data_IF_215935799165
#
_entry.id   IF_215935799165
#
_cell.length_a   1.000
_cell.length_b   1.000
_cell.length_c   1.000
_cell.angle_alpha   90.00
_cell.angle_beta   90.00
_cell.angle_gamma   90.00
#
_symmetry.space_group_name_H-M   'P 1'
#
loop_
_entity.id
_entity.type
_entity.pdbx_description
1 polymer ?
#
# COMPACT_ATOMS: atom_id res chain seq x y z
N UNK A 1 -4.73 -8.96 -24.49
CA UNK A 1 -4.96 -8.02 -23.31
C UNK A 1 -4.44 -6.96 -22.95
N UNK A 2 -5.11 -5.86 -22.94
CA UNK A 2 -4.11 -4.68 -22.85
C UNK A 2 -3.28 -4.49 -21.35
N UNK A 3 -2.94 -3.66 -21.28
CA UNK A 3 -1.77 -3.14 -20.27
C UNK A 3 -2.42 -3.15 -19.21
N UNK A 4 -4.12 -2.14 -19.24
CA UNK A 4 -4.90 -2.05 -17.82
C UNK A 4 -5.07 -3.08 -17.26
N UNK A 5 -4.85 -3.76 -16.37
CA UNK A 5 -5.08 -4.98 -15.16
C UNK A 5 -6.21 -4.97 -14.73
N UNK A 6 -6.74 -3.47 -14.42
CA UNK A 6 -7.80 -2.94 -13.76
C UNK A 6 -8.60 -1.86 -14.45
N UNK A 7 -10.11 -2.28 -14.91
CA UNK A 7 -11.04 -1.37 -15.00
C UNK A 7 -10.80 -0.19 -15.22
N UNK A 8 -10.71 0.53 -13.29
CA UNK A 8 -10.17 2.07 -13.18
C UNK A 8 -8.89 2.72 -13.41
N UNK A 9 -7.94 1.35 -14.29
CA UNK A 9 -6.69 2.02 -14.78
C UNK A 9 -6.60 2.67 -16.06
N UNK A 10 -7.44 1.91 -16.54
CA UNK A 10 -7.24 1.92 -18.11
C UNK A 10 -6.66 3.53 -18.95
N UNK A 11 -7.29 4.54 -18.47
CA UNK A 11 -6.85 5.96 -18.74
C UNK A 11 -5.77 6.39 -18.35
N UNK A 12 -4.71 5.60 -17.38
CA UNK A 12 -3.67 6.10 -16.20
C UNK A 12 -2.66 4.69 -17.81
N UNK A 13 -3.02 3.81 -17.72
CA UNK A 13 -2.71 3.05 -18.80
C UNK A 13 -2.30 3.32 -20.29
N UNK A 14 -3.09 4.01 -20.77
CA UNK A 14 -3.54 5.05 -22.25
C UNK A 14 -2.19 5.99 -22.01
N UNK A 15 -2.25 7.23 -20.72
CA UNK A 15 -1.24 7.73 -20.69
C UNK A 15 0.54 7.80 -20.59
N UNK A 16 0.52 6.15 -19.82
CA UNK A 16 1.63 5.78 -20.03
C UNK A 16 2.24 5.28 -20.88
N UNK A 17 1.24 4.42 -21.70
CA UNK A 17 1.93 4.32 -23.44
C UNK A 17 1.89 5.49 -24.37
N UNK A 18 1.04 6.24 -23.93
CA UNK A 18 1.36 7.29 -24.82
C UNK A 18 2.52 8.36 -25.11
N UNK A 19 3.19 8.01 -23.51
CA UNK A 19 4.81 8.90 -23.18
C UNK A 19 5.51 7.90 -23.51
N UNK A 20 5.39 6.77 -23.65
CA UNK A 20 6.77 5.37 -23.87
C UNK A 20 7.91 5.73 -24.16
N UNK A 21 7.71 6.73 -25.51
CA UNK A 21 9.00 6.89 -26.39
C UNK A 21 9.66 8.61 -25.62
N UNK A 22 8.99 9.19 -24.71
CA UNK A 22 9.66 10.46 -24.42
C UNK A 22 9.06 10.21 -22.60
N UNK A 23 9.71 9.30 -22.24
CA UNK A 23 9.60 9.41 -20.48
C UNK A 23 10.25 10.08 -19.85
N UNK A 24 10.31 10.80 -18.70
CA UNK A 24 11.18 11.34 -18.04
C UNK A 24 11.79 10.41 -17.24
N UNK A 25 13.47 11.41 -16.67
CA UNK A 25 14.41 10.47 -16.04
C UNK A 25 13.45 10.01 -14.62
N UNK A 26 12.29 10.54 -14.00
CA UNK A 26 12.04 10.10 -12.82
C UNK A 26 10.37 10.32 -13.09
N UNK A 27 10.17 8.88 -12.51
CA UNK A 27 8.01 9.37 -12.80
C UNK A 27 7.67 9.13 -11.36
N UNK A 28 6.77 9.31 -10.79
CA UNK A 28 6.12 9.18 -9.54
C UNK A 28 4.60 9.16 -9.52
N UNK A 29 4.63 7.83 -9.35
CA UNK A 29 2.78 7.52 -9.65
C UNK A 29 2.25 7.06 -8.17
N UNK A 30 1.30 7.58 -7.66
CA UNK A 30 0.64 7.63 -6.60
C UNK A 30 -0.61 7.75 -6.63
N UNK A 31 -1.18 6.96 -5.55
CA UNK A 31 -2.72 6.95 -5.13
C UNK A 31 -2.25 5.56 -3.93
N UNK A 32 -3.77 5.42 -3.44
CA UNK A 32 -3.99 4.68 -2.05
C UNK A 32 -3.98 3.46 -2.20
N UNK A 33 -2.78 3.05 -1.89
CA UNK A 33 -2.57 1.32 -1.58
C UNK A 33 -4.06 0.40 -1.75
N UNK A 34 -3.50 -0.58 -2.36
CA UNK A 34 -4.52 -1.70 -2.84
C UNK A 34 -5.50 -1.43 -4.14
N UNK A 35 -5.13 -0.39 -5.17
CA UNK A 35 -6.24 0.24 -5.87
C UNK A 35 -5.07 -0.43 -7.33
N UNK A 36 -4.10 -1.06 -7.38
CA UNK A 36 -3.31 -1.63 -8.39
C UNK A 36 -2.26 -1.04 -9.07
N UNK A 37 -2.37 0.02 -8.58
CA UNK A 37 -1.19 0.95 -8.70
C UNK A 37 0.05 0.57 -9.26
N UNK A 38 1.00 -0.44 -8.33
CA UNK A 38 2.24 -0.90 -8.11
C UNK A 38 2.20 -1.81 -9.50
N UNK A 39 0.92 -2.85 -10.10
CA UNK A 39 0.77 -3.91 -10.82
C UNK A 39 0.82 -3.68 -12.02
N UNK A 40 -0.28 -2.06 -12.49
CA UNK A 40 0.02 -1.32 -13.19
C UNK A 40 1.49 -1.13 -14.08
N UNK A 41 2.05 -0.03 -13.22
CA UNK A 41 3.56 0.34 -13.20
C UNK A 41 4.43 -1.05 -13.61
N UNK A 42 4.55 -2.04 -12.77
CA UNK A 42 5.41 -3.11 -13.55
C UNK A 42 5.08 -3.84 -14.92
N UNK A 43 3.64 -3.77 -15.05
CA UNK A 43 3.37 -4.42 -16.11
C UNK A 43 3.54 -3.27 -17.56
N UNK A 44 3.85 -2.40 -17.25
CA UNK A 44 4.50 -0.98 -17.81
C UNK A 44 5.49 -1.11 -18.27
N UNK A 45 6.24 -1.46 -16.85
CA UNK A 45 7.86 -1.73 -16.78
C UNK A 45 8.42 -2.35 -17.98
N UNK A 46 7.67 -3.65 -17.68
CA UNK A 46 8.07 -4.71 -18.32
C UNK A 46 7.43 -4.55 -19.96
N UNK A 47 6.39 -3.58 -20.55
CA UNK A 47 6.25 -3.50 -21.65
C UNK A 47 7.17 -2.39 -22.75
N UNK A 48 8.16 -2.07 -21.85
CA UNK A 48 8.91 -1.20 -22.33
C UNK A 48 10.05 -1.90 -23.07
N UNK A 49 9.98 -3.16 -22.90
CA UNK A 49 11.31 -3.77 -23.13
C UNK A 49 10.66 -4.86 -24.83
N UNK A 50 9.18 -4.45 -24.83
CA UNK A 50 8.72 -5.72 -26.60
C UNK A 50 9.32 -5.35 -27.60
N UNK A 51 10.15 -6.36 -28.04
CA UNK A 51 10.71 -5.97 -29.35
C UNK A 51 9.49 -5.98 -31.15
N UNK A 52 8.01 -6.16 -30.62
CA UNK A 52 7.28 -6.22 -31.53
C UNK A 52 6.07 -5.92 -30.62
N UNK A 53 5.90 -4.43 -30.49
CA UNK A 53 4.52 -4.35 -29.76
C UNK A 53 3.59 -4.06 -30.64
N UNK A 54 1.90 -4.06 -30.19
CA UNK A 54 0.77 -4.14 -31.14
C UNK A 54 0.64 -2.46 -31.15
N UNK A 55 -0.29 -2.32 -32.15
CA UNK A 55 -1.01 -0.69 -32.72
C UNK A 55 -0.97 0.00 -31.35
N UNK A 56 -1.41 -0.40 -30.76
CA UNK A 56 -1.78 0.48 -29.34
C UNK A 56 -1.15 0.13 -28.61
N UNK A 57 0.34 -0.21 -28.62
CA UNK A 57 1.24 -0.11 -27.33
C UNK A 57 1.65 -1.42 -26.84
N UNK A 58 0.57 -2.28 -26.94
CA UNK A 58 0.65 -3.46 -25.54
C UNK A 58 1.94 -4.30 -26.21
N UNK A 59 2.60 -5.20 -24.80
CA UNK A 59 3.75 -5.80 -25.25
C UNK A 59 2.75 -7.54 -26.05
N UNK A 60 3.32 -7.65 -26.97
CA UNK A 60 3.31 -8.95 -27.72
C UNK A 60 3.57 -10.13 -26.68
N UNK A 61 3.99 -9.90 -25.43
CA UNK A 61 3.94 -11.11 -24.87
C UNK A 61 4.72 -12.50 -24.87
N UNK A 62 5.13 -12.37 -26.24
CA UNK A 62 6.08 -13.44 -26.71
C UNK A 62 7.52 -13.01 -27.17
N UNK A 63 7.90 -12.41 -27.10
CA UNK A 63 9.21 -11.91 -28.12
C UNK A 63 10.62 -12.35 -27.23
N UNK A 64 11.98 -12.05 -27.16
CA UNK A 64 12.59 -12.43 -26.10
C UNK A 64 12.63 -11.42 -25.09
N UNK A 65 12.43 -10.44 -25.37
CA UNK A 65 12.31 -9.34 -24.13
C UNK A 65 10.96 -9.12 -23.63
N UNK A 66 10.01 -9.68 -23.82
CA UNK A 66 9.29 -9.81 -23.35
C UNK A 66 8.79 -10.95 -22.39
N UNK A 67 9.53 -12.13 -22.31
CA UNK A 67 9.93 -13.36 -21.81
C UNK A 67 10.76 -13.19 -20.84
N UNK A 68 11.82 -12.42 -20.82
CA UNK A 68 12.54 -12.10 -19.98
C UNK A 68 12.37 -10.95 -19.03
N UNK A 69 11.56 -10.40 -19.56
CA UNK A 69 10.87 -8.97 -18.63
C UNK A 69 10.12 -9.73 -17.43
N UNK A 70 9.08 -10.68 -18.01
CA UNK A 70 8.08 -11.73 -17.35
C UNK A 70 8.48 -12.55 -16.25
N UNK A 71 10.27 -13.20 -16.91
CA UNK A 71 10.56 -14.31 -16.27
C UNK A 71 11.52 -13.58 -14.85
N UNK A 72 11.63 -11.79 -14.70
CA UNK A 72 12.50 -11.09 -13.99
C UNK A 72 13.66 -11.03 -14.44
N UNK A 73 14.20 -11.32 -15.39
CA UNK A 73 15.47 -11.80 -16.13
C UNK A 73 15.95 -10.89 -16.70
N UNK A 74 15.53 -9.69 -17.21
CA UNK A 74 15.60 -8.72 -17.96
C UNK A 74 17.32 -7.95 -17.38
N UNK A 75 18.20 -7.93 -17.98
CA UNK A 75 19.39 -7.43 -17.53
C UNK A 75 19.13 -5.56 -17.17
N UNK A 76 18.24 -5.06 -18.55
CA UNK A 76 18.25 -3.61 -18.35
C UNK A 76 16.74 -3.26 -17.09
N UNK A 77 16.21 -3.96 -16.76
CA UNK A 77 14.92 -4.03 -15.77
C UNK A 77 15.50 -4.56 -14.39
N UNK A 78 15.37 -3.55 -13.62
CA UNK A 78 15.92 -3.90 -11.77
C UNK A 78 14.51 -3.44 -10.94
N UNK A 79 14.37 -3.93 -10.37
CA UNK A 79 13.40 -3.58 -9.06
C UNK A 79 14.08 -3.44 -7.67
N UNK A 80 13.46 -2.24 -7.47
CA UNK A 80 13.55 -1.85 -5.95
C UNK A 80 12.68 -1.89 -4.79
N UNK A 81 12.53 -2.77 -4.53
CA UNK A 81 11.21 -3.04 -3.28
C UNK A 81 11.86 -3.54 -2.39
N UNK A 82 11.06 -2.88 -1.12
CA UNK A 82 10.57 -3.60 0.03
C UNK A 82 10.56 -5.34 0.01
N UNK A 83 11.09 -5.85 0.86
CA UNK A 83 11.30 -7.40 1.02
C UNK A 83 9.61 -8.14 1.09
N UNK A 84 9.06 -7.13 2.15
CA UNK A 84 7.46 -7.27 1.82
C UNK A 84 6.89 -7.28 0.79
N UNK A 85 7.33 -6.67 0.25
CA UNK A 85 6.66 -6.13 -1.68
C UNK A 85 6.87 -7.00 -2.62
N UNK A 86 8.57 -7.22 -2.17
CA UNK A 86 8.79 -8.48 -3.63
C UNK A 86 8.62 -9.43 -2.89
N UNK A 87 8.46 -10.26 -1.74
CA UNK A 87 7.50 -11.36 -1.51
C UNK A 87 6.60 -11.38 -2.21
N UNK A 88 5.41 -10.79 -1.84
CA UNK A 88 4.03 -10.80 -1.83
C UNK A 88 3.97 -10.72 -3.64
N UNK A 89 4.69 -10.57 -4.50
CA UNK A 89 4.74 -9.72 -5.68
C UNK A 89 5.66 -11.61 -6.63
N UNK A 90 6.11 -11.96 -5.98
CA UNK A 90 7.01 -13.10 -6.29
C UNK A 90 8.82 -12.09 -7.19
N UNK A 91 9.24 -11.16 -6.76
CA UNK A 91 9.45 -10.11 -7.30
C UNK A 91 11.54 -10.87 -6.55
N UNK A 92 12.41 -10.59 -6.96
CA UNK A 92 13.74 -10.58 -6.73
C UNK A 92 14.18 -9.41 -5.35
N UNK A 93 14.39 -10.18 -4.43
CA UNK A 93 15.25 -9.93 -3.79
C UNK A 93 16.15 -10.48 -2.65
N UNK A 94 17.25 -9.53 -2.41
CA UNK A 94 18.03 -10.08 -1.77
C UNK A 94 18.49 -9.33 -0.30
N UNK A 95 18.32 -10.32 0.50
CA UNK A 95 18.63 -9.66 2.25
C UNK A 95 19.89 -9.04 2.42
N UNK A 96 19.86 -8.30 3.31
CA UNK A 96 21.36 -7.56 3.55
C UNK A 96 21.91 -8.95 4.31
N UNK A 97 23.55 -9.14 3.77
CA UNK A 97 24.52 -9.85 4.37
C UNK A 97 24.71 -10.37 5.82
N UNK A 98 23.96 -9.37 6.60
CA UNK A 98 23.84 -9.63 8.12
C UNK A 98 22.48 -9.82 8.97
N UNK A 99 21.58 -10.22 7.29
CA UNK A 99 20.02 -10.88 7.82
C UNK A 99 20.01 -12.29 8.47
N UNK A 100 19.45 -12.25 9.56
CA UNK A 100 19.48 -13.31 10.57
C UNK A 100 17.98 -14.37 9.53
N UNK A 101 17.70 -15.70 9.87
CA UNK A 101 16.94 -15.87 9.47
C UNK A 101 15.13 -15.91 10.30
N UNK A 102 15.86 -15.45 11.68
CA UNK A 102 14.50 -15.18 12.48
C UNK A 102 14.17 -13.80 12.47
N UNK A 103 14.82 -12.95 11.50
CA UNK A 103 14.52 -11.24 11.65
C UNK A 103 12.47 -11.16 11.36
N UNK A 104 12.49 -9.64 11.73
CA UNK A 104 10.75 -9.98 10.81
C UNK A 104 11.64 -8.86 9.38
N UNK A 105 10.56 -9.43 8.22
CA UNK A 105 10.34 -9.10 7.06
C UNK A 105 10.53 -7.44 7.12
N UNK A 106 11.87 -6.69 6.06
CA UNK A 106 11.85 -5.65 5.73
C UNK A 106 10.35 -5.15 5.00
N UNK A 107 9.85 -4.00 5.48
CA UNK A 107 8.73 -2.92 4.89
C UNK A 107 9.56 -1.78 4.18
N UNK A 108 10.40 -1.68 4.50
CA UNK A 108 11.40 -0.14 3.73
C UNK A 108 12.24 -0.72 2.97
N UNK A 109 12.71 0.41 2.44
CA UNK A 109 13.39 0.02 1.06
C UNK A 109 14.84 0.63 2.08
N UNK A 110 15.45 -0.63 2.06
CA UNK A 110 17.09 -0.25 3.10
C UNK A 110 18.26 -0.05 2.11
N UNK A 111 19.59 0.66 2.42
CA UNK A 111 20.40 1.34 2.11
C UNK A 111 21.16 0.63 1.22
N UNK A 112 21.25 -1.27 1.40
CA UNK A 112 22.43 -2.03 0.60
C UNK A 112 21.32 -1.88 -0.86
N UNK A 113 20.05 -1.55 -1.18
CA UNK A 113 19.18 -1.72 -2.26
C UNK A 113 20.11 -0.37 -3.23
N UNK A 114 20.02 0.84 -2.75
CA UNK A 114 20.72 1.60 -4.00
C UNK A 114 21.38 1.68 -3.87
N UNK A 115 22.46 1.12 -3.38
CA UNK A 115 24.06 0.86 -3.76
C UNK A 115 23.63 -0.14 -4.88
N UNK A 116 23.65 -1.34 -4.58
CA UNK A 116 23.52 -2.38 -5.36
C UNK A 116 23.15 -2.00 -6.88
N UNK A 117 22.25 -1.08 -6.43
CA UNK A 117 21.46 -0.29 -7.81
C UNK A 117 22.62 0.36 -8.50
N UNK A 118 23.57 1.60 -7.73
CA UNK A 118 24.56 2.36 -8.46
C UNK A 118 25.27 1.21 -9.26
N UNK A 119 25.71 0.10 -8.82
CA UNK A 119 26.58 -0.58 -9.77
C UNK A 119 26.14 -1.49 -10.82
N UNK A 120 24.63 -1.44 -10.89
CA UNK A 120 23.90 -1.88 -12.26
C UNK A 120 24.15 -0.47 -13.10
N UNK A 121 23.64 0.79 -12.60
CA UNK A 121 23.51 1.78 -13.29
C UNK A 121 25.09 2.20 -13.81
N UNK A 122 26.27 2.01 -13.14
CA UNK A 122 27.42 2.11 -13.75
C UNK A 122 27.71 0.66 -14.97
N UNK A 123 27.23 -0.19 -14.98
CA UNK A 123 27.43 -0.76 -16.27
C UNK A 123 26.46 -0.49 -18.00
N UNK A 124 27.13 -0.42 -18.83
CA UNK A 124 26.73 -0.16 -20.34
C UNK A 124 25.29 -0.87 -20.05
N UNK A 125 24.24 -0.24 -20.84
CA UNK A 125 22.92 -1.11 -21.15
C UNK A 125 23.54 -2.28 -21.80
N UNK A 126 22.60 -3.16 -21.69
CA UNK A 126 22.63 -4.36 -22.74
C UNK A 126 22.59 -5.21 -23.51
N UNK A 127 21.53 -3.90 -24.19
CA UNK A 127 21.66 -3.58 -25.66
C UNK A 127 21.99 -2.24 -26.30
N UNK A 128 22.76 -2.26 -27.13
CA UNK A 128 22.88 -1.09 -27.63
C UNK A 128 22.07 0.18 -28.19
N UNK A 129 21.50 1.61 -27.30
CA UNK A 129 20.52 2.31 -27.42
C UNK A 129 19.70 1.71 -26.97
N UNK A 130 19.42 0.63 -26.10
CA UNK A 130 18.78 0.18 -25.20
C UNK A 130 18.39 1.17 -24.11
N UNK A 131 17.37 0.67 -23.19
CA UNK A 131 16.42 1.82 -22.12
C UNK A 131 16.47 0.66 -21.03
N UNK A 132 17.19 1.74 -19.68
CA UNK A 132 17.29 1.15 -18.35
C UNK A 132 15.94 1.44 -17.78
N UNK A 133 15.52 0.48 -17.18
CA UNK A 133 14.23 0.85 -16.45
C UNK A 133 14.15 0.21 -14.64
N UNK A 134 14.14 1.28 -13.76
CA UNK A 134 14.32 0.76 -12.49
C UNK A 134 12.92 1.39 -11.97
N UNK A 135 12.28 0.68 -11.47
CA UNK A 135 10.59 0.22 -10.25
C UNK A 135 10.97 -0.14 -9.26
N UNK A 136 10.61 0.82 -8.49
CA UNK A 136 10.69 1.14 -7.16
C UNK A 136 9.50 1.73 -6.55
N UNK A 137 9.05 0.30 -5.02
CA UNK A 137 8.28 0.27 -4.28
C UNK A 137 8.28 -0.05 -2.96
N UNK A 138 8.01 0.78 -2.31
CA UNK A 138 7.30 1.47 -2.21
C UNK A 138 7.58 3.06 -1.95
N UNK A 139 8.46 3.77 -2.87
CA UNK A 139 8.77 5.23 -2.81
C UNK A 139 8.21 6.19 -1.04
N UNK A 140 7.50 5.93 -0.73
CA UNK A 140 7.11 6.58 0.64
C UNK A 140 7.72 5.75 1.85
N UNK A 141 8.28 4.33 1.69
CA UNK A 141 9.35 3.65 2.65
C UNK A 141 10.71 3.76 2.55
N UNK A 142 10.96 4.64 1.32
CA UNK A 142 12.26 4.79 1.77
C UNK A 142 13.08 5.36 2.73
N UNK A 143 13.92 4.54 3.42
CA UNK A 143 14.54 5.19 4.50
C UNK A 143 15.62 6.43 4.39
N UNK A 144 15.56 7.27 4.68
CA UNK A 144 16.82 8.42 5.08
C UNK A 144 17.88 7.89 4.99
N UNK A 145 18.29 6.96 5.25
CA UNK A 145 20.06 6.67 5.04
C UNK A 145 20.32 6.10 3.74
N UNK A 146 18.84 5.25 3.10
CA UNK A 146 18.98 4.96 2.05
C UNK A 146 18.51 5.78 0.73
N UNK A 147 17.75 7.25 1.36
CA UNK A 147 17.12 8.56 0.28
C UNK A 147 18.63 8.71 -0.32
N UNK A 148 19.67 9.31 0.12
CA UNK A 148 20.82 9.78 -0.30
C UNK A 148 21.71 9.25 -1.25
N UNK A 149 21.83 7.88 -1.23
CA UNK A 149 22.07 7.00 -2.45
C UNK A 149 21.48 7.66 -3.29
N UNK A 150 20.19 7.20 -3.30
CA UNK A 150 19.39 7.20 -4.15
C UNK A 150 18.96 8.58 -5.18
N UNK A 151 19.05 9.31 -4.07
CA UNK A 151 18.68 11.44 -5.11
C UNK A 151 20.44 11.44 -5.97
N UNK A 152 21.42 10.96 -5.65
CA UNK A 152 22.10 11.11 -6.74
C UNK A 152 21.89 10.86 -7.78
N UNK A 153 21.37 9.09 -8.29
CA UNK A 153 21.25 8.64 -8.91
C UNK A 153 19.48 9.30 -9.96
N UNK A 154 18.95 9.80 -9.07
CA UNK A 154 17.85 10.67 -9.91
C UNK A 154 18.37 12.05 -10.57
N UNK A 155 19.50 12.81 -9.40
CA UNK A 155 19.92 13.85 -10.01
C UNK A 155 20.67 13.82 -11.24
N UNK A 156 21.40 12.65 -11.36
CA UNK A 156 22.15 12.87 -12.68
C UNK A 156 22.34 11.16 -13.15
N UNK A 157 20.92 10.97 -13.49
CA UNK A 157 20.79 9.39 -14.23
C UNK A 157 21.38 9.05 -15.47
N UNK A 158 22.03 8.23 -15.01
CA UNK A 158 22.97 7.28 -17.20
C UNK A 158 21.98 7.75 -17.94
N UNK A 159 22.39 7.76 -19.49
CA UNK A 159 21.31 7.70 -20.63
C UNK A 159 20.83 6.70 -21.16
N UNK A 160 19.06 7.02 -20.84
CA UNK A 160 18.09 6.84 -20.95
C UNK A 160 17.71 5.71 -19.83
N UNK A 161 18.43 6.17 -18.48
CA UNK A 161 17.60 5.38 -17.45
C UNK A 161 15.78 5.92 -17.07
N UNK A 162 15.03 5.55 -17.01
CA UNK A 162 14.09 5.79 -16.25
C UNK A 162 13.70 5.12 -15.33
N UNK A 163 13.14 5.77 -14.06
CA UNK A 163 12.80 5.73 -12.66
C UNK A 163 11.41 5.81 -12.37
N UNK A 164 10.65 4.39 -12.29
CA UNK A 164 9.25 4.78 -12.44
C UNK A 164 9.18 4.34 -10.67
N UNK A 165 8.61 5.40 -9.86
CA UNK A 165 8.32 5.25 -8.63
C UNK A 165 7.13 5.19 -8.20
N UNK A 166 6.46 4.29 -7.21
CA UNK A 166 5.46 3.96 -7.01
C UNK A 166 5.14 4.44 -5.64
N UNK A 167 4.25 5.14 -4.77
CA UNK A 167 4.24 5.66 -4.06
C UNK A 167 2.18 5.32 -3.25
N UNK A 168 2.42 4.84 -2.50
CA UNK A 168 1.13 4.84 -1.37
C UNK A 168 0.40 6.01 -1.33
N UNK A 169 1.48 6.94 -0.37
CA UNK A 169 1.20 8.33 0.34
C UNK A 169 2.09 8.90 -0.24
N UNK A 170 1.81 10.21 -0.81
CA UNK A 170 3.20 11.33 -1.35
C UNK A 170 3.24 12.13 -0.50
N UNK A 171 2.38 12.56 0.25
CA UNK A 171 2.94 13.46 1.51
C UNK A 171 4.07 12.82 2.59
N UNK A 172 3.85 11.35 2.19
CA UNK A 172 4.92 10.33 3.15
C UNK A 172 6.33 10.58 2.41
N UNK A 173 6.19 10.69 0.95
CA UNK A 173 7.75 10.53 -0.21
C UNK A 173 8.47 11.80 -0.26
N UNK A 174 9.73 11.79 0.56
CA UNK A 174 10.84 12.90 0.86
C UNK A 174 10.72 13.82 -0.05
N UNK A 175 10.38 15.16 0.02
CA UNK A 175 10.48 16.42 -0.29
C UNK A 175 11.40 16.36 -1.61
N UNK A 176 12.67 15.72 -1.33
CA UNK A 176 14.00 15.79 -2.15
C UNK A 176 13.66 14.85 -3.52
N UNK A 177 12.96 13.59 -3.42
CA UNK A 177 12.63 12.85 -4.26
C UNK A 177 11.32 13.38 -5.31
N UNK A 178 10.63 13.83 -4.41
CA UNK A 178 9.24 14.28 -5.07
C UNK A 178 9.50 15.78 -6.09
N UNK A 179 10.84 16.78 -5.83
CA UNK A 179 11.07 17.57 -6.64
C UNK A 179 12.09 16.99 -7.94
N UNK A 180 11.91 15.74 -7.80
CA UNK A 180 13.03 15.41 -9.19
C UNK A 180 11.76 14.09 -9.90
N UNK A 181 10.88 14.33 -9.73
CA UNK A 181 10.36 13.41 -10.54
C UNK A 181 8.61 14.04 -11.08
N UNK A 182 8.66 13.83 -12.08
CA UNK A 182 6.97 13.87 -12.84
C UNK A 182 5.96 13.24 -12.10
N UNK A 183 5.04 13.89 -11.51
CA UNK A 183 3.76 13.32 -10.50
C UNK A 183 2.87 12.61 -11.45
N UNK A 184 2.05 11.49 -11.55
CA UNK A 184 1.14 11.38 -11.72
C UNK A 184 0.26 10.65 -11.12
N UNK A 185 -0.90 10.79 -11.47
CA UNK A 185 -1.88 10.62 -9.54
C UNK A 185 -2.71 9.03 -10.74
N UNK A 186 -2.61 8.38 -9.70
CA UNK A 186 -3.40 6.93 -10.10
C UNK A 186 -4.50 7.13 -9.49
N UNK A 187 -6.28 6.94 -9.87
CA UNK A 187 -7.65 7.13 -9.36
C UNK A 187 -8.60 5.51 -8.74
N UNK A 188 -8.44 5.77 -8.06
CA UNK A 188 -8.99 4.80 -6.86
C UNK A 188 -10.44 4.77 -7.64
N UNK A 189 -10.88 3.16 -7.77
CA UNK A 189 -11.83 2.68 -8.36
C UNK A 189 -13.31 3.54 -7.61
N UNK A 190 -14.38 3.32 -7.91
CA UNK A 190 -15.41 3.49 -7.72
C UNK A 190 -15.81 2.28 -6.55
N UNK A 191 -16.70 2.19 -5.30
CA UNK A 191 -17.56 1.33 -4.80
C UNK A 191 -17.99 0.07 -6.08
N UNK A 192 -18.89 0.40 -7.36
CA UNK A 192 -19.16 -0.36 -8.02
C UNK A 192 -18.29 -0.87 -8.78
N UNK A 193 -17.61 0.12 -9.43
CA UNK A 193 -16.20 -0.70 -10.40
C UNK A 193 -15.77 -1.77 -9.33
N UNK A 194 -15.44 -1.45 -7.99
CA UNK A 194 -14.43 -2.23 -7.22
C UNK A 194 -15.23 -3.68 -6.76
N UNK A 195 -16.45 -3.44 -6.48
CA UNK A 195 -17.64 -4.88 -6.47
C UNK A 195 -17.93 -5.21 -7.63
N UNK A 196 -18.00 -4.95 -8.89
CA UNK A 196 -18.12 -5.83 -10.18
C UNK A 196 -16.74 -6.33 -10.46
N UNK A 197 -15.85 -5.54 -10.46
CA UNK A 197 -14.48 -6.77 -10.26
C UNK A 197 -13.91 -7.52 -9.65
N UNK A 198 -14.66 -7.60 -7.97
CA UNK A 198 -14.45 -8.42 -7.27
C UNK A 198 -15.04 -9.45 -7.37
N UNK A 199 -16.19 -9.26 -8.00
CA UNK A 199 -17.51 -10.22 -8.56
C UNK A 199 -16.81 -11.17 -9.47
N UNK A 200 -16.21 -10.46 -10.23
CA UNK A 200 -15.63 -11.02 -11.67
C UNK A 200 -14.43 -12.16 -11.40
N UNK A 201 -13.93 -12.26 -10.33
CA UNK A 201 -12.80 -12.93 -9.54
C UNK A 201 -13.17 -13.84 -8.69
N UNK A 202 -14.49 -14.17 -8.89
CA UNK A 202 -15.24 -15.01 -7.90
C UNK A 202 -14.71 -15.03 -6.25
N UNK A 203 -14.93 -13.81 -5.97
CA UNK A 203 -14.85 -13.82 -4.70
C UNK A 203 -15.73 -13.97 -3.62
N UNK A 204 -15.81 -14.49 -2.83
CA UNK A 204 -16.90 -14.41 -1.71
C UNK A 204 -17.71 -13.28 -0.94
N UNK A 205 -18.35 -13.40 -0.68
CA UNK A 205 -19.11 -12.15 -0.09
C UNK A 205 -17.81 -10.83 -0.40
N UNK A 206 -18.22 -10.77 -1.42
CA UNK A 206 -17.25 -9.58 -2.39
C UNK A 206 -17.37 -8.04 -1.63
N UNK A 207 -18.82 -7.62 -1.53
CA UNK A 207 -19.23 -6.51 -0.72
C UNK A 207 -18.63 -6.52 0.90
N UNK A 208 -18.71 -7.16 2.01
CA UNK A 208 -17.95 -7.44 3.03
C UNK A 208 -16.67 -7.22 2.82
N UNK A 209 -15.78 -8.37 2.02
CA UNK A 209 -14.36 -8.31 1.73
C UNK A 209 -14.12 -6.42 1.45
N UNK A 210 -14.92 -5.72 0.67
CA UNK A 210 -14.56 -4.65 -0.33
C UNK A 210 -14.21 -3.55 1.31
N UNK A 211 -15.78 -3.95 1.81
CA UNK A 211 -15.99 -3.04 2.76
C UNK A 211 -14.66 -3.16 4.01
N UNK A 212 -14.28 -4.10 4.04
CA UNK A 212 -13.11 -4.40 5.04
C UNK A 212 -11.74 -3.83 4.54
N UNK A 213 -11.65 -4.01 2.55
CA UNK A 213 -10.83 -3.71 2.59
C UNK A 213 -10.58 -1.71 1.97
N UNK A 214 -11.89 -1.31 2.27
CA UNK A 214 -12.23 0.45 2.18
C UNK A 214 -12.13 0.64 1.01
N UNK A 215 -12.81 0.09 0.18
CA UNK A 215 -13.06 0.00 -1.45
C UNK A 215 -12.02 -0.38 -2.33
N UNK A 216 -10.94 -0.96 -1.76
CA UNK A 216 -9.72 -1.27 -2.28
C UNK A 216 -9.57 -2.86 -2.57
N UNK A 217 -10.10 -2.88 -3.73
CA UNK A 217 -10.12 -4.35 -3.91
C UNK A 217 -8.71 -5.37 -4.13
N UNK A 218 -7.84 -4.17 -4.27
CA UNK A 218 -6.58 -5.29 -4.67
C UNK A 218 -5.76 -5.68 -2.97
N UNK A 219 -6.49 -5.27 -2.76
CA UNK A 219 -6.01 -5.88 -0.78
C UNK A 219 -6.76 -6.91 -0.81
N UNK A 220 -8.15 -7.07 -0.81
CA UNK A 220 -9.11 -8.37 -0.63
C UNK A 220 -7.98 -9.89 -1.25
N UNK A 221 -7.55 -9.14 -3.26
CA UNK A 221 -6.83 -10.33 -3.72
C UNK A 221 -5.50 -10.65 -3.29
N UNK A 222 -4.79 -9.74 -2.80
CA UNK A 222 -3.21 -9.86 -2.53
C UNK A 222 -3.66 -10.40 -0.90
N UNK A 223 -4.09 -10.36 0.05
CA UNK A 223 -4.79 -11.10 1.31
C UNK A 223 -5.01 -12.61 0.56
N UNK A 224 -5.90 -12.84 -0.36
CA UNK A 224 -5.52 -14.40 -1.15
C UNK A 224 -5.04 -15.22 -1.36
N UNK A 225 -4.03 -13.86 -2.60
CA UNK A 225 -2.98 -14.81 -2.52
C UNK A 225 -2.05 -15.30 -1.98
N UNK A 226 -1.50 -14.01 -0.70
CA UNK A 226 -0.83 -14.80 0.44
C UNK A 226 -1.67 -15.66 1.55
N UNK A 227 -2.41 -15.70 0.95
CA UNK A 227 -3.29 -17.27 1.96
C UNK A 227 -2.70 -18.22 1.10
N UNK A 228 -3.24 -18.25 -0.18
CA UNK A 228 -3.09 -19.36 -1.35
C UNK A 228 -1.85 -19.80 -1.42
N UNK A 229 -0.50 -18.58 -1.08
CA UNK A 229 0.78 -19.18 -2.01
C UNK A 229 1.20 -20.24 -0.87
N UNK A 230 1.27 -21.45 -1.62
CA UNK A 230 1.95 -23.17 -0.76
C UNK A 230 3.74 -23.02 -0.72
N UNK A 231 4.36 -21.90 -1.26
CA UNK A 231 5.69 -21.62 -1.10
C UNK A 231 6.00 -20.92 -0.03
N UNK A 232 4.93 -20.15 0.58
CA UNK A 232 5.25 -19.33 1.86
C UNK A 232 5.19 -20.35 3.17
N UNK A 233 6.66 -19.93 3.95
CA UNK A 233 5.96 -20.84 5.30
C UNK A 233 5.39 -19.92 6.05
N UNK A 234 4.47 -20.61 7.01
CA UNK A 234 3.93 -19.86 8.58
C UNK A 234 4.10 -18.54 8.83
N UNK A 235 5.73 -18.46 9.14
CA UNK A 235 5.94 -17.15 9.47
C UNK A 235 5.83 -16.37 8.51
N UNK A 236 6.31 -16.31 7.26
CA UNK A 236 6.65 -15.83 6.60
C UNK A 236 5.06 -15.02 5.95
N UNK A 237 4.28 -15.96 5.95
CA UNK A 237 2.76 -15.64 5.64
C UNK A 237 2.15 -14.94 6.96
N UNK A 238 2.00 -15.16 7.99
CA UNK A 238 1.71 -14.53 9.02
C UNK A 238 2.37 -12.79 9.21
N UNK A 239 3.42 -12.74 8.67
CA UNK A 239 4.31 -11.54 8.83
C UNK A 239 3.17 -10.38 7.33
N UNK A 240 3.71 -10.75 6.36
CA UNK A 240 2.42 -10.16 5.37
C UNK A 240 1.30 -10.03 5.36
N UNK A 241 0.55 -11.60 5.92
CA UNK A 241 -1.19 -10.61 6.38
C UNK A 241 -1.06 -9.93 7.34
N UNK A 242 -0.08 -9.91 8.38
CA UNK A 242 -0.35 -8.50 9.40
C UNK A 242 0.23 -7.07 8.65
N UNK A 243 0.70 -6.72 7.91
CA UNK A 243 0.57 -5.86 6.89
C UNK A 243 -0.43 -5.19 6.37
N UNK A 244 -1.51 -5.98 6.49
CA UNK A 244 -2.82 -5.73 5.22
C UNK A 244 -3.87 -5.70 6.32
N UNK A 245 -3.91 -6.49 6.95
CA UNK A 245 -5.36 -6.79 7.90
C UNK A 245 -4.94 -7.18 9.33
N UNK A 246 -5.53 -6.72 10.12
CA UNK A 246 -5.48 -7.73 12.03
C UNK A 246 -5.70 -8.73 11.25
N UNK A 247 -5.19 -9.62 12.76
CA UNK A 247 -5.70 -11.28 12.53
C UNK A 247 -7.66 -10.90 12.79
N UNK A 248 -8.90 -11.63 12.40
CA UNK A 248 -9.80 -11.65 12.62
C UNK A 248 -10.42 -11.73 13.78
N UNK A 249 -9.62 -12.39 14.70
CA UNK A 249 -9.63 -11.91 16.10
C UNK A 249 -9.70 -10.98 17.35
N UNK A 250 -8.81 -10.26 16.98
CA UNK A 250 -8.02 -8.93 16.98
C UNK A 250 -9.34 -7.82 16.43
N UNK A 251 -9.41 -8.04 15.09
CA UNK A 251 -10.33 -6.95 14.87
C UNK A 251 -12.20 -7.37 15.76
N UNK A 252 -12.26 -8.63 15.15
CA UNK A 252 -13.77 -8.62 16.11
C UNK A 252 -13.85 -8.38 17.78
N UNK A 253 -12.28 -8.53 18.45
CA UNK A 253 -12.44 -7.87 19.67
C UNK A 253 -12.22 -6.04 19.81
N UNK A 254 -11.72 -5.71 18.38
CA UNK A 254 -11.77 -4.66 18.97
C UNK A 254 -13.12 -3.34 18.35
N UNK A 255 -13.84 -4.27 17.28
CA UNK A 255 -14.88 -4.01 17.20
C UNK A 255 -16.44 -4.01 18.12
N UNK A 256 -16.33 -5.23 18.95
CA UNK A 256 -17.03 -5.48 20.00
C UNK A 256 -16.66 -4.18 21.15
N UNK A 257 -15.25 -3.94 21.21
CA UNK A 257 -14.53 -2.65 22.38
C UNK A 257 -15.58 -1.47 21.60
N UNK A 258 -15.20 -0.92 20.89
CA UNK A 258 -15.49 -0.17 20.09
C UNK A 258 -16.93 0.33 20.56
N UNK A 259 -18.00 -0.86 20.44
CA UNK A 259 -19.18 -0.99 20.08
C UNK A 259 -19.82 -0.68 21.75
N UNK A 260 -18.65 -1.04 23.05
CA UNK A 260 -19.15 -0.35 24.33
C UNK A 260 -18.90 1.24 24.32
N UNK A 261 -18.97 2.13 23.46
CA UNK A 261 -18.36 3.58 23.46
C UNK A 261 -18.18 4.00 24.69
N UNK A 262 -18.54 4.95 25.48
CA UNK A 262 -18.05 5.21 26.48
C UNK A 262 -17.69 4.17 27.54
N UNK A 263 -18.29 3.03 27.49
CA UNK A 263 -17.37 2.00 28.54
C UNK A 263 -16.36 1.28 28.17
N UNK A 264 -15.56 1.37 26.77
CA UNK A 264 -14.85 0.98 26.43
C UNK A 264 -13.23 0.67 27.53
N UNK A 265 -13.12 -0.41 27.63
CA UNK A 265 -11.87 -0.96 28.35
C UNK A 265 -10.50 -0.48 28.01
N UNK A 266 -9.58 0.47 28.56
CA UNK A 266 -8.41 0.82 28.23
C UNK A 266 -7.32 -0.64 28.15
N UNK A 267 -7.85 -1.65 28.27
CA UNK A 267 -7.12 -2.96 28.57
C UNK A 267 -6.51 -3.27 27.04
N UNK A 268 -5.17 -3.80 27.41
CA UNK A 268 -4.52 -3.71 25.92
C UNK A 268 -5.15 -4.80 25.31
N UNK A 269 -5.06 -5.00 23.61
CA UNK A 269 -5.74 -5.35 22.75
C UNK A 269 -5.04 -6.71 23.13
N UNK A 270 -5.71 -7.84 23.19
CA UNK A 270 -5.28 -9.31 23.84
C UNK A 270 -5.06 -9.87 22.16
N UNK A 271 -2.97 -10.11 21.99
CA UNK A 271 -2.98 -11.00 21.01
C UNK A 271 -3.18 -12.16 21.97
N UNK A 272 -3.79 -13.40 21.43
CA UNK A 272 -3.80 -14.65 22.01
C UNK A 272 -2.72 -14.98 21.54
N UNK A 273 -1.08 -15.79 22.33
CA UNK A 273 -0.24 -16.45 21.55
C UNK A 273 0.99 -15.94 20.93
N UNK A 274 2.02 -14.88 21.43
CA UNK A 274 3.01 -15.20 20.99
C UNK A 274 3.34 -13.65 20.08
N UNK A 275 3.42 -12.71 21.34
CA UNK A 275 4.85 -11.84 21.17
C UNK A 275 4.78 -10.53 20.25
N UNK A 276 3.86 -10.39 19.01
CA UNK A 276 3.65 -9.23 18.41
C UNK A 276 2.77 -8.01 18.83
N UNK A 277 3.17 -6.70 19.55
CA UNK A 277 2.08 -5.96 19.47
C UNK A 277 1.44 -5.68 18.03
N UNK A 278 0.46 -5.32 18.33
CA UNK A 278 -0.94 -4.86 17.69
C UNK A 278 -0.22 -3.85 16.61
N UNK A 279 -0.17 -4.21 15.47
CA UNK A 279 0.30 -2.45 14.60
C UNK A 279 -0.41 -1.28 14.27
N UNK A 280 -0.10 -0.51 14.70
CA UNK A 280 -0.51 0.81 14.56
C UNK A 280 -1.41 0.78 13.05
N UNK A 281 -0.49 0.35 12.07
CA UNK A 281 -0.65 0.20 10.77
C UNK A 281 -2.15 -0.23 10.51
N UNK A 282 -2.42 -1.60 11.17
CA UNK A 282 -3.30 -2.37 11.16
C UNK A 282 -5.07 -1.47 11.63
N UNK A 283 -4.60 -0.93 12.98
CA UNK A 283 -5.59 -0.47 14.14
C UNK A 283 -6.32 0.90 13.29
N UNK A 284 -5.81 1.57 12.95
CA UNK A 284 -5.74 2.97 12.40
C UNK A 284 -7.00 3.12 11.39
N UNK A 285 -6.41 2.27 10.46
CA UNK A 285 -8.01 1.99 9.45
C UNK A 285 -8.82 1.41 9.84
N UNK A 286 -8.90 1.03 10.89
CA UNK A 286 -10.39 0.50 11.58
C UNK A 286 -11.07 1.57 12.41
N UNK A 287 -9.84 2.30 13.12
CA UNK A 287 -11.06 3.38 13.76
C UNK A 287 -11.76 4.55 12.82
N UNK A 288 -10.56 5.16 11.91
CA UNK A 288 -10.96 5.64 10.74
C UNK A 288 -12.13 5.46 9.87
N UNK A 289 -12.72 4.29 9.80
CA UNK A 289 -13.68 3.89 9.05
C UNK A 289 -15.18 3.67 10.20
N UNK A 290 -14.64 3.35 11.42
CA UNK A 290 -15.47 3.52 12.66
C UNK A 290 -16.13 4.96 12.67
N UNK A 291 -14.89 6.02 12.64
CA UNK A 291 -15.22 7.06 12.74
C UNK A 291 -15.99 7.90 11.37
N UNK A 292 -15.90 7.41 10.64
CA UNK A 292 -16.33 7.53 9.38
C UNK A 292 -17.88 7.54 9.57
N UNK A 293 -17.93 6.37 9.81
CA UNK A 293 -19.36 5.40 9.52
C UNK A 293 -20.37 6.63 11.41
N UNK A 294 -19.61 6.68 12.20
CA UNK A 294 -19.97 7.61 13.31
C UNK A 294 -20.66 8.64 12.69
N UNK A 295 -19.63 9.81 12.06
CA UNK A 295 -20.11 10.72 11.80
C UNK A 295 -21.25 11.00 10.40
N UNK A 296 -20.90 10.10 9.49
CA UNK A 296 -22.38 10.04 8.55
C UNK A 296 -23.65 9.15 9.06
N UNK A 297 -23.34 8.40 9.87
CA UNK A 297 -25.10 8.16 10.99
C UNK A 297 -25.88 9.60 12.02
N UNK A 298 -24.43 10.02 12.38
CA UNK A 298 -24.86 12.03 12.74
C UNK A 298 -25.02 12.50 12.08
N UNK A 299 -25.11 12.54 10.96
CA UNK A 299 -25.36 13.89 9.70
C UNK A 299 -26.51 12.93 8.74
N UNK A 300 -27.22 11.92 9.37
CA UNK A 300 -28.25 11.51 8.85
C UNK A 300 -27.73 10.75 7.42
N UNK A 301 -26.49 9.88 7.25
CA UNK A 301 -26.25 9.05 5.79
C UNK A 301 -26.04 7.73 6.05
N UNK A 302 -26.07 7.17 5.38
CA UNK A 302 -26.55 5.58 5.31
C UNK A 302 -24.90 5.09 5.85
N UNK A 303 -24.32 4.10 6.41
CA UNK A 303 -23.31 3.28 6.98
C UNK A 303 -22.64 2.78 6.12
N UNK A 304 -21.65 2.98 5.39
CA UNK A 304 -20.52 2.83 4.87
C UNK A 304 -19.88 1.61 4.54
N UNK A 305 -19.10 1.37 5.96
CA UNK A 305 -18.50 0.44 6.43
C UNK A 305 -18.72 -0.59 7.34
N UNK A 306 -19.53 -0.14 8.21
CA UNK A 306 -20.02 -1.50 9.48
C UNK A 306 -21.69 -1.60 9.08
N UNK A 307 -22.13 -2.30 8.47
CA UNK A 307 -23.96 -2.43 7.81
C UNK A 307 -24.05 -3.14 9.03
N UNK A 308 -23.71 -4.29 9.50
CA UNK A 308 -23.95 -5.07 10.31
C UNK A 308 -24.01 -4.38 11.91
N UNK A 309 -23.37 -3.21 12.01
CA UNK A 309 -23.49 -2.44 13.32
C UNK A 309 -24.16 -1.26 13.04
N UNK A 310 -24.69 -0.74 11.91
CA UNK A 310 -25.81 -0.21 11.90
C UNK A 310 -26.79 0.71 13.27
N UNK A 311 -27.45 -0.10 13.73
CA UNK A 311 -28.44 -0.23 14.76
C UNK A 311 -27.29 -0.04 16.28
N UNK A 312 -26.36 -0.43 16.39
CA UNK A 312 -24.97 -0.14 17.44
C UNK A 312 -24.87 1.43 17.25
N UNK A 313 -24.18 1.73 15.64
CA UNK A 313 -23.88 3.37 15.58
C UNK A 313 -24.70 4.32 15.69
N UNK A 314 -25.89 4.10 15.19
CA UNK A 314 -27.12 4.78 15.60
C UNK A 314 -27.37 4.80 17.09
N UNK A 315 -27.62 4.45 18.02
CA UNK A 315 -27.37 4.23 19.70
C UNK A 315 -25.76 5.13 20.46
N UNK A 316 -24.76 4.93 19.58
CA UNK A 316 -23.36 5.53 20.49
C UNK A 316 -23.46 6.92 19.66
N UNK A 317 -24.07 7.41 18.77
CA UNK A 317 -23.75 8.84 17.68
C UNK A 317 -24.98 9.64 18.49
N UNK A 318 -26.24 9.21 19.20
CA UNK A 318 -27.19 10.23 19.70
C UNK A 318 -27.13 10.82 20.94
N UNK A 319 -26.41 10.92 21.85
CA UNK A 319 -25.95 11.31 23.20
C UNK A 319 -24.60 12.14 22.36
N UNK A 320 -23.89 12.10 21.67
CA UNK A 320 -22.62 12.69 21.13
C UNK A 320 -22.23 13.85 20.60
N UNK A 321 -22.27 14.85 20.58
CA UNK A 321 -22.23 16.00 20.02
C UNK A 321 -21.18 15.94 18.75
N UNK A 322 -21.77 16.36 17.73
CA UNK A 322 -21.38 16.59 16.02
C UNK A 322 -19.52 16.71 16.16
N UNK A 323 -19.41 17.73 16.64
CA UNK A 323 -17.86 18.33 17.24
C UNK A 323 -16.58 17.57 17.79
N UNK A 324 -17.46 16.91 18.61
CA UNK A 324 -16.47 15.87 19.36
C UNK A 324 -15.86 14.86 18.37
N UNK A 325 -16.83 14.19 17.99
CA UNK A 325 -17.01 13.03 17.01
C UNK A 325 -16.31 13.56 15.73
N UNK A 326 -16.11 14.46 14.87
CA UNK A 326 -14.64 15.45 14.14
C UNK A 326 -13.76 15.61 14.79
N UNK A 327 -13.64 16.61 15.94
CA UNK A 327 -12.14 16.12 16.71
C UNK A 327 -11.53 15.12 16.51
N UNK A 328 -12.50 13.95 17.08
CA UNK A 328 -11.19 12.63 17.39
C UNK A 328 -11.26 12.52 16.04
N UNK A 329 -12.16 12.50 14.75
CA UNK A 329 -11.66 11.84 13.97
C UNK A 329 -10.51 12.53 12.73
N UNK A 330 -10.54 13.88 13.31
CA UNK A 330 -9.33 14.38 12.75
C UNK A 330 -7.83 14.04 13.21
N UNK A 331 -8.27 13.77 14.84
CA UNK A 331 -7.16 13.51 15.63
C UNK A 331 -6.25 12.23 15.26
N UNK A 332 -6.97 11.82 14.28
CA UNK A 332 -6.48 10.24 14.12
C UNK A 332 -5.83 10.09 12.98
N UNK A 333 -5.63 11.19 12.30
CA UNK A 333 -5.07 11.21 11.39
C UNK A 333 -3.49 12.47 11.42
N UNK A 334 -3.75 12.84 12.78
CA UNK A 334 -2.51 13.37 13.16
C UNK A 334 -1.23 12.05 13.76
N UNK A 335 -1.88 10.89 14.31
CA UNK A 335 -1.56 9.50 14.48
C UNK A 335 -0.71 9.28 13.22
N UNK A 336 -1.12 8.79 11.81
CA UNK A 336 -0.93 8.56 10.43
C UNK A 336 0.51 9.46 10.14
N UNK A 337 0.59 10.55 10.59
CA UNK A 337 2.09 11.58 10.41
C UNK A 337 3.06 10.58 11.68
N UNK A 338 2.51 10.69 12.37
CA UNK A 338 3.58 10.01 13.91
C UNK A 338 3.85 8.38 13.72
N UNK A 339 3.23 7.22 13.00
CA UNK A 339 3.14 5.76 12.87
C UNK A 339 4.75 5.41 12.65
N UNK A 340 5.77 6.43 12.02
CA UNK A 340 6.92 5.96 11.46
C UNK A 340 7.85 6.27 13.15
N UNK A 341 7.54 6.78 13.88
CA UNK A 341 8.30 7.22 14.66
C UNK A 341 8.44 5.89 15.97
N UNK A 342 9.71 5.92 16.35
CA UNK A 342 9.98 4.87 17.41
C UNK A 342 9.08 4.89 18.32
N UNK A 343 7.96 5.43 18.90
CA UNK A 343 7.17 5.28 19.98
C UNK A 343 6.52 3.63 20.06
N UNK A 344 6.13 3.45 21.19
CA UNK A 344 5.33 2.47 21.34
C UNK A 344 4.52 2.51 21.06
N UNK A 345 4.23 1.14 19.44
CA UNK A 345 2.65 1.09 18.97
C UNK A 345 1.26 1.41 19.65
N UNK A 346 1.65 0.82 21.04
CA UNK A 346 0.46 -0.18 21.82
C UNK A 346 0.06 1.41 22.78
N UNK A 347 0.96 2.38 23.63
CA UNK A 347 0.67 3.79 24.06
C UNK A 347 -0.20 4.60 22.28
N UNK A 348 0.26 4.63 21.20
CA UNK A 348 -0.70 4.82 20.23
C UNK A 348 -1.75 4.63 20.36
N UNK A 349 -1.96 3.24 20.42
CA UNK A 349 -3.24 2.81 20.24
C UNK A 349 -4.36 3.23 21.74
N UNK A 350 -3.42 2.84 22.55
CA UNK A 350 -4.04 3.39 24.04
C UNK A 350 -4.80 4.81 23.92
N UNK A 351 -4.18 5.92 23.57
CA UNK A 351 -4.52 6.94 23.44
C UNK A 351 -5.34 7.24 22.36
N UNK A 352 -5.47 6.93 21.38
CA UNK A 352 -6.76 6.43 19.95
C UNK A 352 -8.01 6.37 21.05
N UNK A 353 -7.71 5.02 21.48
CA UNK A 353 -9.06 4.48 22.11
C UNK A 353 -9.66 5.53 23.45
N UNK A 354 -8.62 5.87 24.17
CA UNK A 354 -8.87 7.09 25.17
C UNK A 354 -9.61 8.55 24.81
N UNK A 355 -8.89 8.38 23.66
CA UNK A 355 -9.61 9.93 23.08
C UNK A 355 -10.87 8.99 22.96
N UNK A 356 -11.28 8.24 21.99
CA UNK A 356 -12.80 7.69 21.66
C UNK A 356 -13.28 7.73 22.84
N UNK A 357 -13.00 7.15 23.46
CA UNK A 357 -13.79 7.03 24.93
C UNK A 357 -14.54 8.30 25.77
N UNK A 358 -13.13 9.34 25.23
CA UNK A 358 -13.75 11.03 25.98
C UNK A 358 -15.14 11.29 24.93
N UNK A 359 -14.28 10.78 24.18
CA UNK A 359 -15.68 11.50 23.20
C UNK A 359 -16.85 11.05 23.33
N UNK A 360 -17.07 10.08 23.30
CA UNK A 360 -18.24 9.01 23.46
C UNK A 360 -18.68 9.21 25.17
N UNK A 361 -17.88 10.29 26.11
CA UNK A 361 -18.31 10.94 26.79
C UNK A 361 -18.65 12.43 26.67
N UNK A 362 -18.80 12.51 25.61
CA UNK A 362 -18.79 14.04 25.55
C UNK A 362 -17.61 15.06 26.46
N UNK A 363 -16.76 14.41 26.87
CA UNK A 363 -15.40 15.44 27.13
C UNK A 363 -14.35 16.21 26.10
N UNK A 364 -13.71 16.86 26.57
CA UNK A 364 -12.21 17.07 25.96
C UNK A 364 -11.23 16.21 26.09
N UNK A 365 -10.62 16.10 24.95
CA UNK A 365 -8.74 15.08 24.98
C UNK A 365 -7.79 16.26 24.98
N UNK A 366 -7.97 17.77 24.91
CA UNK A 366 -7.10 18.50 24.48
C UNK A 366 -5.38 18.50 26.13
#
# INVERSE_FOLDING_TARGET
MGLALYPWQASLAESLLAAKDNLPNGLLIYGPRGIGTVDLVIAFARSLFCEHPHADGTPCLTCKGCRMALANTHPDLRYVFSEAEAIARGLPFEPPANATKDRKIYREILIHQPRELTDFLNLAPHIDGGRRIVVVYPANAIRADAAATFLKSLEEPPERTTFLLVADDIDRVLPTIRSRCRLLRATAPTHEQALAWLKSQAVEDAEEALARAADRPCLVTDELKIRNNSELDAKTREQLLTLTTLAPAVREELLARLALGKNIPLTKLAVKEGRTAVPVSAVLPILERWGYDLLAVKSGLPVHYFKHSETTLKALVEPVAFEKLFTWVDSLKSIHRTVTHPLNAQMVIEQAILHYRKTMNNESFE
#
